data_IF_611148516399
#
_entry.id   IF_611148516399
#
_cell.length_a   1.000
_cell.length_b   1.000
_cell.length_c   1.000
_cell.angle_alpha   90.00
_cell.angle_beta   90.00
_cell.angle_gamma   90.00
#
_symmetry.space_group_name_H-M   'P 1'
#
loop_
_entity.id
_entity.type
_entity.pdbx_description
1 polymer ?
#
# COMPACT_ATOMS: atom_id res chain seq x y z
N UNK A 1 -7.93 26.38 12.45
CA UNK A 1 -8.47 26.41 11.36
C UNK A 1 -7.41 25.31 10.25
N UNK A 2 -6.40 25.12 10.57
CA UNK A 2 -5.54 23.92 9.64
C UNK A 2 -5.63 22.22 10.09
N UNK A 3 -6.43 21.67 9.77
CA UNK A 3 -6.86 20.46 10.27
C UNK A 3 -7.34 19.53 8.72
N UNK A 4 -7.69 19.92 7.68
CA UNK A 4 -8.55 19.08 6.77
C UNK A 4 -7.37 18.64 5.88
N UNK A 5 -6.12 19.26 4.90
CA UNK A 5 -5.52 18.56 4.40
C UNK A 5 -4.54 17.42 4.67
N UNK A 6 -3.71 17.22 6.06
CA UNK A 6 -3.51 16.04 6.61
C UNK A 6 -4.40 14.93 6.53
N UNK A 7 -5.58 15.04 6.98
CA UNK A 7 -6.66 14.35 6.99
C UNK A 7 -6.95 13.89 5.30
N UNK A 8 -6.34 14.49 4.94
CA UNK A 8 -6.84 14.10 3.39
C UNK A 8 -5.96 13.39 3.05
N UNK A 9 -4.59 13.80 2.88
CA UNK A 9 -3.48 13.26 2.83
C UNK A 9 -3.49 11.42 3.01
N UNK A 10 -3.54 11.55 4.88
CA UNK A 10 -3.89 10.40 5.14
C UNK A 10 -5.05 9.55 4.75
N UNK A 11 -6.32 10.28 4.57
CA UNK A 11 -7.00 8.91 3.82
C UNK A 11 -6.75 8.60 2.17
N UNK A 12 -6.14 9.55 1.43
CA UNK A 12 -5.95 9.28 0.14
C UNK A 12 -4.83 8.12 0.39
N UNK A 13 -3.55 7.87 1.06
CA UNK A 13 -3.07 7.17 1.63
C UNK A 13 -3.20 5.71 2.08
N UNK A 14 -4.20 5.81 3.08
CA UNK A 14 -4.90 4.73 3.21
C UNK A 14 -5.25 3.58 2.48
N UNK A 15 -6.64 4.59 1.27
CA UNK A 15 -7.45 4.06 0.25
C UNK A 15 -6.64 3.31 -0.81
N UNK A 16 -5.08 4.27 -0.87
CA UNK A 16 -3.87 3.39 -1.91
C UNK A 16 -3.53 2.18 -1.34
N UNK A 17 -3.40 1.77 0.22
CA UNK A 17 -3.01 0.47 0.47
C UNK A 17 -4.24 -0.22 1.02
N UNK A 18 -5.16 0.32 0.74
CA UNK A 18 -6.24 -0.84 0.85
C UNK A 18 -6.34 -1.08 -0.57
N UNK A 19 -6.59 -0.54 -2.05
CA UNK A 19 -6.60 -0.93 -2.98
C UNK A 19 -5.54 -1.93 -3.59
N UNK A 20 -4.07 -1.66 -2.59
CA UNK A 20 -3.00 -3.00 -3.18
C UNK A 20 -3.18 -4.19 -2.52
N UNK A 21 -3.97 -4.22 -1.05
CA UNK A 21 -3.97 -5.74 -0.75
C UNK A 21 -5.52 -5.80 -1.17
N UNK A 22 -6.35 -5.26 -1.94
CA UNK A 22 -7.35 -6.54 -2.37
C UNK A 22 -7.93 -6.15 -3.71
N UNK A 23 -7.17 -5.64 -4.40
CA UNK A 23 -6.96 -5.22 -5.85
C UNK A 23 -5.62 -5.64 -6.51
N UNK A 24 -5.64 -7.05 -6.60
CA UNK A 24 -4.26 -7.78 -7.71
C UNK A 24 -3.88 -6.72 -8.90
N UNK A 25 -5.23 -6.77 -9.50
CA UNK A 25 -5.19 -5.89 -11.01
C UNK A 25 -4.51 -4.55 -10.25
N UNK A 26 -4.58 -3.51 -10.06
CA UNK A 26 -4.81 -2.16 -9.79
C UNK A 26 -2.94 -2.28 -8.94
N UNK A 27 -2.26 -2.97 -8.87
CA UNK A 27 -0.89 -2.99 -8.16
C UNK A 27 0.18 -2.23 -8.12
N UNK A 28 0.35 -2.12 -9.99
CA UNK A 28 1.37 -1.51 -10.73
C UNK A 28 0.87 0.03 -10.76
N UNK A 29 -0.30 0.13 -10.70
CA UNK A 29 -0.78 1.69 -10.68
C UNK A 29 -0.60 2.32 -9.42
N UNK A 30 -0.90 1.52 -7.95
CA UNK A 30 -0.52 1.88 -7.16
C UNK A 30 1.01 1.99 -6.61
N UNK A 31 2.20 1.37 -6.68
CA UNK A 31 3.28 1.25 -6.82
C UNK A 31 3.66 2.85 -7.87
N UNK A 32 2.93 2.61 -8.76
CA UNK A 32 3.40 4.50 -9.69
C UNK A 32 3.14 5.37 -8.84
N UNK A 33 1.87 5.18 -8.20
CA UNK A 33 1.35 6.86 -7.24
C UNK A 33 2.97 6.42 -6.33
N UNK A 34 2.87 5.48 -5.71
CA UNK A 34 4.03 6.03 -4.29
C UNK A 34 5.33 6.45 -4.85
N UNK A 35 5.79 6.16 -6.04
CA UNK A 35 7.07 6.73 -6.48
C UNK A 35 7.02 8.09 -7.72
N UNK A 36 6.00 8.58 -7.39
CA UNK A 36 5.28 9.77 -8.32
C UNK A 36 5.53 10.59 -7.41
N UNK A 37 6.23 12.10 -8.31
CA UNK A 37 6.26 13.02 -7.57
C UNK A 37 5.31 14.14 -6.84
N UNK A 38 3.94 13.56 -7.32
CA UNK A 38 2.49 13.93 -6.58
C UNK A 38 2.83 12.98 -5.26
N UNK A 39 3.08 12.20 -5.16
CA UNK A 39 2.91 11.39 -3.39
C UNK A 39 4.26 11.78 -2.64
N UNK A 40 5.45 12.26 -3.14
CA UNK A 40 6.67 12.99 -2.74
C UNK A 40 5.77 14.18 -2.21
N UNK A 41 5.34 14.90 -3.01
CA UNK A 41 4.80 16.62 -2.71
C UNK A 41 3.43 16.64 -1.65
N UNK A 42 2.70 15.16 -1.37
CA UNK A 42 2.01 15.11 -0.03
C UNK A 42 3.04 14.53 0.85
N UNK A 43 3.77 13.57 0.76
CA UNK A 43 4.44 13.64 1.94
C UNK A 43 5.83 13.20 1.93
N UNK A 44 6.14 13.60 3.30
CA UNK A 44 7.81 12.95 3.19
C UNK A 44 8.07 11.54 3.46
N UNK A 45 7.33 10.83 3.12
CA UNK A 45 7.27 9.54 3.61
C UNK A 45 8.13 9.19 2.17
N UNK A 46 8.42 7.42 2.43
CA UNK A 46 9.62 7.13 1.40
C UNK A 46 8.52 5.80 0.64
N UNK A 47 8.52 5.94 -0.60
CA UNK A 47 7.21 5.55 -1.54
C UNK A 47 8.06 4.36 -1.55
N UNK A 48 9.12 3.96 -1.56
CA UNK A 48 9.65 2.49 -2.35
C UNK A 48 9.65 1.56 -0.67
N UNK A 49 9.74 2.13 0.42
CA UNK A 49 9.66 1.72 1.85
C UNK A 49 8.44 1.03 2.17
N UNK A 50 7.34 1.92 1.66
CA UNK A 50 6.03 1.27 1.93
C UNK A 50 6.04 0.22 0.86
N UNK A 51 6.11 0.28 -0.51
CA UNK A 51 5.88 -1.08 -1.20
C UNK A 51 6.45 -2.24 -0.74
N UNK A 52 7.75 -2.07 -0.47
CA UNK A 52 8.48 -3.15 0.09
C UNK A 52 7.84 -4.08 1.04
N UNK A 53 7.43 -3.03 2.29
CA UNK A 53 6.51 -3.73 3.31
C UNK A 53 5.11 -4.16 2.89
N UNK A 54 4.45 -3.36 2.14
CA UNK A 54 3.10 -3.91 1.38
C UNK A 54 3.72 -5.77 0.67
N UNK A 55 4.58 -5.40 -0.26
CA UNK A 55 4.61 -6.74 -0.71
C UNK A 55 5.15 -8.18 0.55
N UNK A 56 6.13 -7.52 1.07
CA UNK A 56 5.99 -8.78 2.59
C UNK A 56 5.16 -9.14 3.01
N UNK A 57 4.20 -7.84 3.29
CA UNK A 57 2.34 -8.34 3.83
C UNK A 57 1.96 -9.71 3.14
N UNK A 58 2.21 -9.22 1.63
CA UNK A 58 1.09 -9.94 0.69
C UNK A 58 1.66 -11.39 0.84
N UNK A 59 3.30 -11.99 0.74
CA UNK A 59 3.89 -13.13 0.77
C UNK A 59 3.60 -13.84 2.00
N UNK A 60 3.65 -13.16 2.82
CA UNK A 60 3.39 -13.51 4.31
C UNK A 60 2.13 -14.28 4.64
N UNK A 61 0.92 -13.64 3.64
CA UNK A 61 -0.60 -14.22 3.78
C UNK A 61 -0.47 -15.39 2.33
N UNK A 62 0.38 -15.30 1.30
CA UNK A 62 0.37 -16.07 1.04
C UNK A 62 1.28 -17.50 1.51
N UNK A 63 2.27 -17.09 1.89
CA UNK A 63 2.81 -18.64 2.88
C UNK A 63 1.53 -19.44 3.71
N UNK A 64 1.18 -18.24 4.64
CA UNK A 64 -0.35 -19.03 5.78
C UNK A 64 -1.19 -19.49 4.80
N UNK A 65 -1.83 -19.36 3.86
CA UNK A 65 -2.65 -19.85 3.24
C UNK A 65 -2.17 -20.95 2.35
N UNK A 66 -1.40 -21.65 2.04
CA UNK A 66 -0.67 -22.69 1.16
C UNK A 66 -0.42 -23.34 2.58
N UNK A 67 0.09 -23.57 3.81
CA UNK A 67 0.61 -24.09 5.10
C UNK A 67 -1.04 -24.51 5.17
N UNK A 68 -2.05 -23.51 5.04
CA UNK A 68 -3.42 -24.03 6.23
C UNK A 68 -3.84 -25.18 4.81
N UNK A 69 -3.41 -25.19 3.44
CA UNK A 69 -4.27 -25.94 2.58
C UNK A 69 -3.02 -27.57 2.59
N UNK A 70 -1.91 -27.37 2.96
CA UNK A 70 -0.83 -28.49 3.07
C UNK A 70 -1.31 -29.32 3.93
N UNK A 71 -2.02 -28.98 5.13
CA UNK A 71 -2.08 -29.41 6.50
C UNK A 71 -3.26 -30.08 6.51
N UNK A 72 -4.06 -30.25 5.28
CA UNK A 72 -5.81 -30.40 5.16
C UNK A 72 -5.48 -31.94 4.22
#
# INVERSE_FOLDING_TARGET
MMQNIDVLIVAIIEQAVRDYKFLPSKRNEIKRFFRSEYFKMLSDLDGEFIIKKLEKLIDEKKRVRVNRVVKR
#
